data_IF_052903767985
#
_entry.id   IF_052903767985
#
_cell.length_a   1.000
_cell.length_b   1.000
_cell.length_c   1.000
_cell.angle_alpha   90.00
_cell.angle_beta   90.00
_cell.angle_gamma   90.00
#
_symmetry.space_group_name_H-M   'P 1'
#
loop_
_entity.id
_entity.type
_entity.pdbx_description
1 polymer ?
#
# COMPACT_ATOMS: atom_id res chain seq x y z
N UNK A 1 5.77 15.80 -16.34
CA UNK A 1 5.56 16.91 -17.63
C UNK A 1 4.74 18.06 -16.40
N UNK A 2 5.44 18.86 -16.29
CA UNK A 2 5.65 19.88 -15.23
C UNK A 2 4.61 20.98 -15.43
N UNK A 3 3.57 21.03 -15.95
CA UNK A 3 2.67 22.37 -16.82
C UNK A 3 1.29 21.96 -16.56
N UNK A 4 0.90 23.19 -15.74
CA UNK A 4 1.20 24.15 -14.92
C UNK A 4 1.57 23.48 -13.34
N UNK A 5 1.79 22.41 -13.38
CA UNK A 5 2.14 21.56 -11.80
C UNK A 5 1.88 20.12 -12.72
N UNK A 6 2.29 18.73 -11.93
CA UNK A 6 2.02 17.79 -12.06
C UNK A 6 0.38 17.35 -11.43
N UNK A 7 -0.42 16.60 -12.22
CA UNK A 7 -1.74 16.54 -12.08
C UNK A 7 -1.64 15.35 -10.96
N UNK A 8 -0.80 14.79 -11.26
CA UNK A 8 -0.62 13.40 -9.94
C UNK A 8 0.61 13.53 -8.93
N UNK A 9 0.30 13.42 -8.06
CA UNK A 9 1.78 13.04 -7.03
C UNK A 9 2.75 12.42 -7.09
N UNK A 10 3.64 13.27 -7.11
CA UNK A 10 5.12 12.04 -7.16
C UNK A 10 5.58 12.08 -5.85
N UNK A 11 5.22 12.57 -4.90
CA UNK A 11 5.29 12.28 -3.44
C UNK A 11 4.08 11.79 -2.44
N UNK A 12 4.33 10.76 -2.10
CA UNK A 12 3.25 9.88 -1.60
C UNK A 12 3.66 10.16 0.10
N UNK A 13 2.76 9.48 1.13
CA UNK A 13 3.17 9.64 2.46
C UNK A 13 2.62 7.79 2.94
N UNK A 14 4.11 7.26 3.43
CA UNK A 14 3.38 5.68 3.76
C UNK A 14 3.39 5.65 4.83
N UNK A 15 2.86 5.10 5.87
CA UNK A 15 2.55 5.66 7.53
C UNK A 15 2.45 3.64 7.83
N UNK A 16 2.79 3.73 9.01
CA UNK A 16 2.53 2.16 9.55
C UNK A 16 2.72 2.28 11.20
N UNK A 17 1.73 1.77 11.76
CA UNK A 17 1.04 1.99 13.69
C UNK A 17 1.22 0.90 14.20
N UNK A 18 1.62 0.65 14.87
CA UNK A 18 1.87 -0.95 15.91
C UNK A 18 0.75 -0.51 17.05
N UNK A 19 -0.18 -1.07 17.68
CA UNK A 19 -0.51 -1.06 18.87
C UNK A 19 -0.78 -2.46 19.60
N UNK A 20 0.26 -2.70 20.72
CA UNK A 20 0.28 -4.03 21.51
C UNK A 20 0.76 -5.21 20.21
N UNK A 21 -0.53 -5.82 20.04
CA UNK A 21 -0.70 -7.09 18.62
C UNK A 21 -1.33 -6.88 17.67
N UNK A 22 -1.78 -5.37 17.17
CA UNK A 22 -2.46 -5.03 16.08
C UNK A 22 -1.31 -3.65 15.74
N UNK A 23 -1.56 -3.63 14.40
CA UNK A 23 -0.76 -3.12 13.16
C UNK A 23 -1.99 -2.33 12.21
N UNK A 24 -1.56 -1.09 12.11
CA UNK A 24 -2.44 -0.25 11.10
C UNK A 24 -1.60 0.11 10.06
N UNK A 25 -1.63 -0.28 8.70
CA UNK A 25 -1.39 -0.28 7.60
C UNK A 25 -1.67 1.06 6.68
N UNK A 26 -1.57 2.12 6.99
CA UNK A 26 -2.46 3.45 6.77
C UNK A 26 -1.63 3.70 5.07
N UNK A 27 -2.45 3.51 3.94
CA UNK A 27 -2.00 3.09 2.77
C UNK A 27 -2.71 4.37 1.74
N UNK A 28 -1.60 5.32 1.26
CA UNK A 28 -2.12 6.36 0.41
C UNK A 28 -2.57 6.39 -1.29
N UNK A 29 -3.96 5.38 -1.15
CA UNK A 29 -4.99 5.44 -1.94
C UNK A 29 -5.67 3.89 -2.05
N UNK A 30 -6.56 3.74 -2.84
CA UNK A 30 -7.54 2.46 -2.93
C UNK A 30 -6.86 1.22 -3.17
N UNK A 31 -6.66 0.34 -2.60
CA UNK A 31 -6.05 -0.80 -2.85
C UNK A 31 -6.86 -2.04 -3.19
N UNK A 32 -7.01 -3.03 -3.82
CA UNK A 32 -8.00 -3.65 -4.46
C UNK A 32 -7.96 -4.69 -3.48
N UNK A 33 -8.75 -6.01 -3.23
CA UNK A 33 -8.85 -6.89 -2.22
C UNK A 33 -7.93 -7.92 -2.20
N UNK A 34 -7.33 -8.18 -3.46
CA UNK A 34 -6.06 -8.54 -3.66
C UNK A 34 -4.78 -7.94 -3.03
N UNK A 35 -4.26 -6.97 -3.91
CA UNK A 35 -4.05 -5.58 -3.06
C UNK A 35 -3.67 -6.00 -1.55
N UNK A 36 -4.54 -5.57 -0.94
CA UNK A 36 -4.94 -5.46 0.45
C UNK A 36 -4.42 -6.77 1.49
N UNK A 37 -5.18 -7.99 1.04
CA UNK A 37 -4.91 -9.00 1.42
C UNK A 37 -3.21 -9.71 1.23
N UNK A 38 -2.61 -8.89 -0.07
CA UNK A 38 -0.92 -8.95 0.52
C UNK A 38 -0.38 -8.74 1.05
N UNK A 39 -0.95 -6.73 1.33
CA UNK A 39 0.10 -5.78 2.56
C UNK A 39 -0.21 -6.89 3.30
N UNK A 40 -1.62 -7.30 4.16
CA UNK A 40 -1.69 -7.50 5.31
C UNK A 40 -0.77 -9.08 5.80
N UNK A 41 -0.48 -9.75 4.77
CA UNK A 41 0.27 -11.12 4.81
C UNK A 41 1.79 -10.38 4.89
N UNK A 42 2.50 -9.35 3.97
CA UNK A 42 3.64 -8.60 4.38
C UNK A 42 3.94 -8.18 5.91
N UNK A 43 2.97 -7.40 6.21
CA UNK A 43 2.89 -6.87 7.30
C UNK A 43 2.76 -7.37 8.51
N UNK A 44 2.16 -8.34 8.53
CA UNK A 44 1.77 -9.54 9.97
C UNK A 44 3.10 -9.90 9.73
N UNK A 45 3.61 -10.68 8.60
CA UNK A 45 5.09 -11.38 8.68
C UNK A 45 5.76 -10.82 9.32
N UNK A 46 6.00 -9.16 8.86
CA UNK A 46 7.16 -8.53 9.08
C UNK A 46 6.80 -7.93 10.50
N UNK A 47 6.39 -7.79 11.24
CA UNK A 47 5.70 -7.63 12.47
C UNK A 47 5.80 -8.82 13.36
N UNK A 48 6.08 -9.58 13.09
CA UNK A 48 5.69 -11.35 13.84
C UNK A 48 4.37 -11.11 14.70
N UNK A 49 3.11 -10.59 14.17
CA UNK A 49 1.78 -11.12 14.40
C UNK A 49 1.48 -12.26 14.24
N UNK A 50 0.35 -12.54 15.03
CA UNK A 50 -0.04 -14.02 14.96
C UNK A 50 -0.91 -14.65 13.79
N UNK A 51 -1.53 -12.94 12.71
CA UNK A 51 -1.70 -13.85 11.55
C UNK A 51 -2.52 -12.42 11.26
N UNK A 52 -2.89 -12.28 9.45
CA UNK A 52 -3.15 -11.06 8.59
C UNK A 52 -4.38 -9.98 9.25
N UNK A 53 -5.02 -10.70 9.68
CA UNK A 53 -6.33 -10.58 10.49
C UNK A 53 -5.89 -8.96 11.57
N UNK A 54 -4.66 -9.22 12.06
CA UNK A 54 -4.31 -8.43 12.95
C UNK A 54 -3.64 -6.87 12.09
N UNK A 55 -3.87 -7.06 10.81
CA UNK A 55 -3.27 -5.82 10.10
C UNK A 55 -4.51 -4.90 9.54
N UNK A 56 -4.99 -3.76 9.92
CA UNK A 56 -6.13 -3.56 9.31
C UNK A 56 -5.15 -2.44 8.24
N UNK A 57 -6.06 -2.68 7.11
CA UNK A 57 -5.45 -1.41 5.65
C UNK A 57 -6.22 -0.47 6.18
N UNK A 58 -6.12 0.23 6.14
CA UNK A 58 -6.90 2.05 5.86
C UNK A 58 -6.36 2.75 5.04
N UNK A 59 -7.07 2.79 4.38
CA UNK A 59 -7.12 3.41 2.70
C UNK A 59 -7.44 5.12 2.81
N UNK A 60 -6.74 5.46 2.00
CA UNK A 60 -6.98 6.92 1.87
C UNK A 60 -6.42 7.64 2.85
N UNK A 61 -5.57 7.26 3.37
CA UNK A 61 -4.53 8.23 4.47
C UNK A 61 -3.62 9.11 3.60
N UNK A 62 -3.33 10.11 4.46
CA UNK A 62 -2.59 11.45 3.97
C UNK A 62 -2.40 12.30 2.90
N UNK A 63 -1.94 11.08 2.09
CA UNK A 63 -2.09 11.90 0.33
C UNK A 63 -3.03 10.61 -0.70
N UNK A 64 -3.12 11.27 -1.61
CA UNK A 64 -4.66 10.14 -2.25
C UNK A 64 -3.65 9.95 -3.60
N UNK A 65 -3.55 8.54 -4.49
CA UNK A 65 -2.61 8.31 -5.43
C UNK A 65 -3.50 7.27 -6.32
N UNK A 66 -4.83 7.44 -6.79
CA UNK A 66 -5.81 6.63 -7.22
C UNK A 66 -5.81 5.12 -6.53
N UNK A 67 -5.84 3.94 -8.05
CA UNK A 67 -5.99 2.77 -7.06
C UNK A 67 -4.60 1.76 -7.34
N UNK A 68 -4.53 1.33 -6.41
CA UNK A 68 -3.54 0.12 -6.62
C UNK A 68 -3.93 -1.31 -6.64
N UNK A 69 -3.39 -1.89 -8.02
CA UNK A 69 -3.90 -3.19 -8.03
C UNK A 69 -2.63 -4.29 -7.85
N UNK A 70 -3.12 -5.56 -7.99
CA UNK A 70 -1.75 -6.45 -8.40
C UNK A 70 -0.97 -6.43 -9.64
N UNK A 71 -0.15 -6.90 -9.57
CA UNK A 71 0.29 -6.98 -11.37
C UNK A 71 -0.46 -7.75 -12.05
N UNK A 72 -1.28 -8.83 -11.94
CA UNK A 72 -2.33 -9.72 -12.50
C UNK A 72 -3.22 -9.00 -12.61
N UNK A 73 -4.07 -8.30 -11.68
CA UNK A 73 -4.87 -7.19 -11.95
C UNK A 73 -4.85 -6.04 -13.04
N UNK A 74 -3.78 -5.76 -12.40
CA UNK A 74 -2.86 -4.53 -13.52
C UNK A 74 -3.04 -4.89 -14.92
N UNK A 75 -2.84 -6.27 -15.57
CA UNK A 75 -2.55 -6.32 -16.89
C UNK A 75 -3.80 -6.77 -17.45
N UNK A 76 -4.67 -6.67 -16.75
CA UNK A 76 -6.27 -6.78 -17.40
C UNK A 76 -6.75 -5.27 -17.71
N UNK A 77 -6.12 -4.55 -17.04
CA UNK A 77 -6.59 -2.85 -18.09
C UNK A 77 -7.68 -2.56 -17.33
N UNK A 78 -8.80 -2.88 -16.26
CA UNK A 78 -10.12 -2.44 -16.01
C UNK A 78 -9.68 -0.59 -15.47
N UNK A 79 -10.67 -0.45 -14.85
CA UNK A 79 -10.91 1.14 -14.31
C UNK A 79 -9.56 1.23 -12.95
N UNK A 80 -9.66 0.09 -12.20
CA UNK A 80 -8.71 -0.07 -11.34
C UNK A 80 -7.25 -0.03 -11.72
N UNK A 81 -7.13 -0.62 -12.38
CA UNK A 81 -5.57 -1.01 -13.09
C UNK A 81 -5.18 -0.04 -13.75
N UNK A 82 -5.94 0.98 -14.57
CA UNK A 82 -5.87 2.22 -15.75
C UNK A 82 -5.45 3.01 -14.44
N UNK A 83 -5.87 3.40 -13.47
CA UNK A 83 -5.91 4.31 -12.54
C UNK A 83 -4.96 3.47 -11.61
N UNK A 84 -3.63 2.85 -11.58
CA UNK A 84 -2.73 2.46 -11.22
C UNK A 84 -1.75 3.19 -11.61
N UNK A 85 -1.36 4.58 -11.28
CA UNK A 85 -0.30 5.40 -11.97
C UNK A 85 0.58 5.44 -11.87
N UNK A 86 1.50 4.72 -11.33
CA UNK A 86 2.67 4.62 -10.90
C UNK A 86 3.33 3.16 -11.60
N UNK A 87 2.52 2.64 -12.84
CA UNK A 87 2.73 1.21 -13.62
C UNK A 87 2.79 -0.27 -12.36
N UNK A 88 2.59 -1.66 -13.49
CA UNK A 88 2.44 -2.61 -12.33
C UNK A 88 3.09 -3.30 -11.47
N UNK A 89 4.14 -1.90 -11.28
CA UNK A 89 5.32 -2.47 -9.97
C UNK A 89 4.56 -1.76 -9.02
N UNK A 90 3.46 -0.60 -9.20
CA UNK A 90 2.66 0.07 -8.07
C UNK A 90 2.92 -0.72 -6.31
N UNK A 91 2.00 -1.94 -6.51
CA UNK A 91 1.89 -2.90 -5.53
C UNK A 91 3.11 -3.34 -4.77
N UNK A 92 4.10 -3.63 -5.64
CA UNK A 92 5.07 -4.63 -5.39
C UNK A 92 6.18 -3.44 -4.31
N UNK A 93 5.94 -1.91 -4.90
CA UNK A 93 7.20 -0.81 -4.38
C UNK A 93 6.58 -0.56 -2.96
N UNK A 94 5.33 -0.33 -2.64
CA UNK A 94 4.34 -0.56 -1.67
C UNK A 94 4.76 -1.57 -0.78
N UNK A 95 4.41 -2.72 -1.22
CA UNK A 95 4.89 -3.95 0.17
C UNK A 95 5.98 -4.28 0.34
N UNK A 96 7.08 -2.97 -0.72
CA UNK A 96 8.58 -3.84 -0.25
C UNK A 96 8.76 -2.10 1.08
N UNK A 97 7.81 -0.99 1.14
CA UNK A 97 8.29 0.36 1.70
C UNK A 97 7.55 -0.35 2.50
N UNK A 98 6.01 -0.96 2.53
CA UNK A 98 5.69 -1.72 4.12
C UNK A 98 6.30 -3.06 5.09
N UNK A 99 6.94 -2.99 4.72
CA UNK A 99 7.93 -4.22 5.01
C UNK A 99 9.36 -3.16 5.41
N UNK A 100 9.74 -2.20 5.35
CA UNK A 100 10.89 -1.67 5.58
C UNK A 100 10.61 -1.04 6.66
N UNK A 101 9.66 -0.23 6.90
CA UNK A 101 8.49 0.41 7.58
C UNK A 101 8.69 -0.16 9.00
N UNK A 102 8.66 -1.66 9.27
CA UNK A 102 7.91 -2.29 9.94
C UNK A 102 9.18 -3.12 10.10
N UNK A 103 10.24 -3.75 9.62
CA UNK A 103 11.41 -3.36 10.44
C UNK A 103 12.34 -2.47 11.16
N UNK A 104 11.68 -0.85 10.87
CA UNK A 104 12.42 0.23 12.04
C UNK A 104 11.25 0.41 13.16
N UNK A 105 10.19 -0.48 13.42
CA UNK A 105 9.20 -0.63 14.30
C UNK A 105 9.43 -1.62 15.07
N UNK A 106 10.24 -2.85 14.42
CA UNK A 106 10.75 -3.68 15.52
C UNK A 106 12.08 -3.66 16.52
N UNK A 107 12.02 -3.42 18.05
CA UNK A 107 13.47 -3.22 18.25
C UNK A 107 13.80 -4.63 18.62
#
# INVERSE_FOLDING_TARGET
MTFPFEWQPSIVSTQLVRIGQMAIACVPGEFTTMSGRRMRNVVAKALDLSGPENVIVAGLCNTYSDYITTPEEYAAQRYEAASTIFGPHTLTIYLQQYKNLAAYITN
#
